data_IF_897774660809
#
_entry.id   IF_897774660809
#
_cell.length_a   1.000
_cell.length_b   1.000
_cell.length_c   1.000
_cell.angle_alpha   90.00
_cell.angle_beta   90.00
_cell.angle_gamma   90.00
#
_symmetry.space_group_name_H-M   'P 1'
#
loop_
_entity.id
_entity.type
_entity.pdbx_description
1 polymer ?
#
# COMPACT_ATOMS: atom_id res chain seq x y z
N UNK A 1 -6.13 -0.28 16.43
CA UNK A 1 -6.47 0.34 14.81
C UNK A 1 -5.37 1.56 14.27
N UNK A 2 -4.61 1.12 13.46
CA UNK A 2 -3.61 2.03 12.77
C UNK A 2 -4.27 2.90 12.41
N UNK A 3 -4.44 4.30 12.83
CA UNK A 3 -5.18 5.42 11.83
C UNK A 3 -4.64 5.94 11.07
N UNK A 4 -5.24 5.86 9.65
CA UNK A 4 -5.79 6.37 8.36
C UNK A 4 -4.96 5.08 7.28
N UNK A 5 -4.62 3.74 7.82
CA UNK A 5 -4.46 2.98 6.60
C UNK A 5 -6.10 2.36 6.67
N UNK A 6 -7.10 2.39 5.17
CA UNK A 6 -8.03 2.38 4.97
C UNK A 6 -8.01 1.41 3.93
N UNK A 7 -9.00 0.34 3.67
CA UNK A 7 -9.07 -0.55 2.39
C UNK A 7 -10.25 1.09 1.44
N UNK A 8 -9.38 1.02 0.00
CA UNK A 8 -9.33 2.06 -0.69
C UNK A 8 -8.33 3.06 -1.05
N UNK A 9 -8.10 3.51 0.12
CA UNK A 9 -7.13 4.32 0.71
C UNK A 9 -5.63 4.65 -0.99
N UNK A 10 -5.82 5.68 -1.41
CA UNK A 10 -4.23 5.44 -2.57
C UNK A 10 -3.32 6.05 -1.19
N UNK A 11 -2.36 5.17 -1.94
CA UNK A 11 -1.09 5.24 -0.78
C UNK A 11 0.37 5.27 -2.09
N UNK A 12 1.23 5.78 -1.65
CA UNK A 12 2.61 5.50 -2.32
C UNK A 12 3.26 4.19 -1.72
N UNK A 13 3.80 3.25 -2.56
CA UNK A 13 4.73 2.21 -2.25
C UNK A 13 5.90 2.77 -2.44
N UNK A 14 6.90 2.32 -1.92
CA UNK A 14 8.56 2.81 -1.81
C UNK A 14 8.44 1.08 -2.94
N UNK A 15 9.52 1.52 -4.27
CA UNK A 15 9.58 0.03 -5.05
C UNK A 15 10.48 0.50 -5.74
N UNK A 16 12.08 -0.03 -5.21
CA UNK A 16 13.36 0.15 -5.91
C UNK A 16 13.95 1.85 -5.42
N UNK A 17 14.35 2.58 -6.40
CA UNK A 17 14.60 3.85 -6.13
C UNK A 17 12.92 4.27 -6.18
N UNK A 18 12.40 4.03 -6.66
CA UNK A 18 10.91 4.89 -7.20
C UNK A 18 9.74 4.77 -6.23
N UNK A 19 8.89 6.04 -6.36
CA UNK A 19 7.47 5.87 -5.47
C UNK A 19 6.42 5.35 -6.26
N UNK A 20 5.79 4.21 -6.58
CA UNK A 20 4.41 4.34 -7.22
C UNK A 20 3.09 4.64 -6.44
N UNK A 21 2.58 4.80 -7.57
CA UNK A 21 0.88 5.05 -7.01
C UNK A 21 0.44 3.63 -6.64
N UNK A 22 -0.65 3.12 -5.48
CA UNK A 22 -1.19 2.21 -5.31
C UNK A 22 -2.24 2.90 -4.74
N UNK A 23 -3.56 1.74 -4.25
CA UNK A 23 -4.79 1.87 -3.75
C UNK A 23 -4.37 0.31 -2.82
N UNK A 24 -5.26 0.96 -2.04
CA UNK A 24 -5.50 -0.43 -0.46
C UNK A 24 -6.37 -0.90 -0.69
N UNK A 25 -6.39 -2.93 -1.11
CA UNK A 25 -7.26 -4.11 -1.52
C UNK A 25 -7.74 -4.60 -0.09
N UNK A 26 -6.31 -4.84 0.70
CA UNK A 26 -6.82 -5.64 1.82
C UNK A 26 -5.56 -5.21 3.51
N UNK A 27 -6.39 -5.56 4.49
CA UNK A 27 -5.65 -4.75 5.24
C UNK A 27 -5.46 -6.36 6.39
N UNK A 28 -4.22 -6.57 6.32
CA UNK A 28 -3.64 -7.70 7.33
C UNK A 28 -3.15 -6.90 8.63
N UNK A 29 -2.61 -7.87 9.72
CA UNK A 29 -1.80 -7.32 10.81
C UNK A 29 -0.42 -6.97 10.71
N UNK A 30 0.06 -7.40 10.10
CA UNK A 30 1.80 -7.25 9.40
C UNK A 30 1.52 -6.60 8.37
N UNK A 31 0.79 -7.46 7.61
CA UNK A 31 1.30 -6.57 5.69
C UNK A 31 -0.39 -6.56 5.08
N UNK A 32 -0.04 -5.26 3.75
CA UNK A 32 -1.18 -4.61 3.34
C UNK A 32 -1.17 -5.36 1.99
N UNK A 33 -2.14 -6.10 1.26
CA UNK A 33 -2.30 -5.69 0.01
C UNK A 33 -2.91 -4.64 -0.96
N UNK A 34 -1.76 -4.13 -1.59
CA UNK A 34 -2.10 -3.11 -2.76
C UNK A 34 -2.09 -3.53 -4.19
N UNK A 35 -2.96 -2.60 -4.65
CA UNK A 35 -3.23 -2.62 -6.24
C UNK A 35 -2.16 -1.27 -6.70
N UNK A 36 -1.65 -1.98 -7.42
CA UNK A 36 -0.89 -0.66 -8.55
C UNK A 36 -1.79 -0.64 -9.94
N UNK A 37 -1.51 1.05 -10.15
CA UNK A 37 -2.01 1.42 -11.28
C UNK A 37 -2.37 0.98 -12.23
N UNK A 38 -0.90 -0.14 -12.70
CA UNK A 38 -0.83 -0.95 -13.76
C UNK A 38 -1.95 -2.58 -13.26
N UNK A 39 -2.97 -2.29 -12.98
CA UNK A 39 -3.88 -3.43 -12.18
C UNK A 39 -2.77 -4.58 -11.59
N UNK A 40 -1.71 -4.62 -11.37
CA UNK A 40 -0.92 -5.78 -10.90
C UNK A 40 -1.39 -5.53 -9.05
N UNK A 41 -0.79 -6.52 -8.44
CA UNK A 41 -1.51 -6.55 -6.94
C UNK A 41 -0.19 -7.23 -6.13
N UNK A 42 0.08 -6.11 -4.90
CA UNK A 42 1.07 -7.17 -4.39
C UNK A 42 0.99 -7.00 -3.00
N UNK A 43 2.06 -7.63 -2.29
CA UNK A 43 1.64 -7.55 -0.70
C UNK A 43 2.65 -7.03 -0.17
N UNK A 44 2.33 -6.09 0.83
CA UNK A 44 3.45 -4.96 0.84
C UNK A 44 3.76 -4.91 2.69
N UNK A 45 4.76 -4.99 3.24
CA UNK A 45 4.64 -4.91 4.95
C UNK A 45 4.40 -3.22 4.92
N UNK A 46 3.50 -2.84 6.50
CA UNK A 46 2.91 -1.69 6.39
C UNK A 46 4.59 -0.35 6.84
N UNK A 47 4.95 -0.87 7.25
CA UNK A 47 6.49 0.16 7.22
C UNK A 47 7.13 0.28 5.52
N UNK A 48 6.74 -0.14 4.70
CA UNK A 48 6.91 0.11 3.38
C UNK A 48 6.09 1.17 2.90
N UNK A 49 5.51 1.25 3.26
CA UNK A 49 3.98 2.54 3.08
C UNK A 49 4.43 3.69 3.31
N UNK A 50 4.49 4.87 2.86
CA UNK A 50 4.66 6.24 2.89
C UNK A 50 3.31 7.03 2.84
N UNK A 51 2.83 6.72 3.98
CA UNK A 51 1.90 8.17 4.09
C UNK A 51 2.09 9.35 3.27
N UNK A 52 1.15 9.82 2.39
CA UNK A 52 1.51 11.10 1.91
C UNK A 52 1.56 12.38 3.07
#
# INVERSE_FOLDING_TARGET
MIEGILVGKAVNVNMGSGKVPAKIVELNKDEVRVRLSNGLTMLVKAKHLSSL
#
